data_IF_725634656152
#
_entry.id   IF_725634656152
#
_cell.length_a   1.000
_cell.length_b   1.000
_cell.length_c   1.000
_cell.angle_alpha   90.00
_cell.angle_beta   90.00
_cell.angle_gamma   90.00
#
_symmetry.space_group_name_H-M   'P 1'
#
loop_
_entity.id
_entity.type
_entity.pdbx_description
1 polymer ?
#
# COMPACT_ATOMS: atom_id res chain seq x y z
N UNK A 1 -8.23 12.39 7.59
CA UNK A 1 -9.39 11.46 6.96
C UNK A 1 -9.17 10.84 7.73
N UNK A 2 -10.69 10.51 8.32
CA UNK A 2 -11.55 9.49 9.54
C UNK A 2 -10.57 8.21 8.86
N UNK A 3 -10.19 7.34 10.03
CA UNK A 3 -10.16 5.76 9.66
C UNK A 3 -11.08 5.38 8.84
N UNK A 4 -10.89 4.52 8.04
CA UNK A 4 -12.67 3.86 7.33
C UNK A 4 -12.80 2.95 8.04
N UNK A 5 -13.63 3.72 8.82
CA UNK A 5 -14.21 2.22 10.06
C UNK A 5 -14.59 0.90 9.98
N UNK A 6 -15.30 1.13 8.25
CA UNK A 6 -16.36 -0.35 7.97
C UNK A 6 -14.45 -1.22 7.69
N UNK A 7 -13.60 -0.97 6.83
CA UNK A 7 -12.42 -1.82 6.44
C UNK A 7 -11.59 -1.97 8.21
N UNK A 8 -11.08 -1.35 9.19
CA UNK A 8 -10.58 -1.76 10.32
C UNK A 8 -11.80 -2.55 10.64
N UNK A 9 -13.21 -2.75 10.74
CA UNK A 9 -14.19 -3.85 11.24
C UNK A 9 -13.53 -4.92 10.81
N UNK A 10 -14.00 -4.93 9.02
CA UNK A 10 -13.36 -5.92 8.35
C UNK A 10 -12.00 -6.70 8.88
N UNK A 11 -10.78 -5.47 8.87
CA UNK A 11 -9.82 -6.28 9.11
C UNK A 11 -9.63 -6.72 11.24
N UNK A 12 -10.34 -6.55 11.91
CA UNK A 12 -10.40 -6.96 13.10
C UNK A 12 -11.21 -8.02 12.93
N UNK A 13 -12.40 -8.37 12.07
CA UNK A 13 -12.99 -9.84 12.06
C UNK A 13 -12.53 -10.67 11.36
N UNK A 14 -11.63 -10.31 10.19
CA UNK A 14 -10.70 -11.66 9.75
C UNK A 14 -9.31 -11.63 10.73
N UNK A 15 -8.78 -10.71 11.35
CA UNK A 15 -7.74 -11.34 12.31
C UNK A 15 -8.82 -12.34 14.17
N UNK A 16 -9.85 -12.09 13.96
CA UNK A 16 -10.43 -13.18 15.00
C UNK A 16 -10.82 -14.10 14.36
N UNK A 17 -11.28 -14.18 12.88
CA UNK A 17 -11.90 -15.80 12.26
C UNK A 17 -10.10 -16.32 11.93
N UNK A 18 -9.23 -15.79 11.77
CA UNK A 18 -8.50 -16.11 11.14
C UNK A 18 -7.76 -17.13 12.34
N UNK A 19 -7.76 -16.10 14.17
CA UNK A 19 -7.06 -17.14 15.29
C UNK A 19 -8.08 -17.83 15.89
N UNK A 20 -9.54 -18.06 15.64
CA UNK A 20 -10.64 -18.80 16.30
C UNK A 20 -10.95 -20.21 15.31
N UNK A 21 -10.33 -20.01 14.06
CA UNK A 21 -10.47 -21.26 12.95
C UNK A 21 -9.55 -21.51 12.18
N UNK A 22 -8.13 -21.20 12.23
CA UNK A 22 -7.40 -21.90 11.47
C UNK A 22 -6.49 -22.26 12.56
N UNK A 23 -6.56 -23.75 11.74
CA UNK A 23 -5.16 -24.63 12.64
C UNK A 23 -4.10 -24.52 11.85
N UNK A 24 -3.08 -24.18 12.85
CA UNK A 24 -1.98 -24.27 11.73
C UNK A 24 -1.15 -25.10 11.83
N UNK A 25 -1.46 -26.51 12.19
CA UNK A 25 -0.56 -27.29 11.95
C UNK A 25 -1.46 -28.05 11.16
N UNK A 26 -2.47 -27.83 10.68
CA UNK A 26 -2.66 -28.88 9.58
C UNK A 26 -2.33 -27.95 8.14
N UNK A 27 -1.51 -28.83 7.65
CA UNK A 27 -0.52 -28.44 6.13
C UNK A 27 -1.43 -28.13 5.05
N UNK A 28 -2.85 -28.95 5.00
CA UNK A 28 -4.03 -28.64 4.39
C UNK A 28 -4.47 -27.08 4.08
N UNK A 29 -5.16 -26.76 5.62
CA UNK A 29 -5.62 -25.54 5.61
C UNK A 29 -4.53 -24.06 5.66
N UNK A 30 -3.06 -24.25 5.87
CA UNK A 30 -1.93 -23.73 5.79
C UNK A 30 -1.59 -23.71 4.46
N UNK A 31 -1.64 -24.47 3.86
CA UNK A 31 -1.48 -24.34 1.99
C UNK A 31 -2.26 -23.84 0.87
N UNK A 32 -3.74 -23.61 1.89
CA UNK A 32 -4.91 -23.00 0.73
C UNK A 32 -4.62 -21.58 1.63
N UNK A 33 -4.33 -21.29 2.38
CA UNK A 33 -4.11 -19.73 2.98
C UNK A 33 -3.11 -18.65 2.46
N UNK A 34 -2.18 -20.09 1.83
CA UNK A 34 -0.66 -19.50 1.42
C UNK A 34 -1.30 -18.95 -0.33
N UNK A 35 -1.98 -20.44 -0.79
CA UNK A 35 -2.53 -20.31 -2.46
C UNK A 35 -3.30 -18.74 -2.19
N UNK A 36 -4.44 -19.04 -1.58
CA UNK A 36 -4.79 -17.59 -2.21
C UNK A 36 -4.50 -16.29 -1.92
N UNK A 37 -3.57 -16.05 -0.68
CA UNK A 37 -2.45 -14.93 -0.77
C UNK A 37 -1.96 -14.96 -2.06
N UNK A 38 -1.14 -15.75 -2.40
CA UNK A 38 -0.33 -15.40 -3.62
C UNK A 38 -1.06 -15.33 -4.97
N UNK A 39 -2.21 -15.87 -5.32
CA UNK A 39 -3.25 -15.89 -6.08
C UNK A 39 -3.54 -14.34 -6.15
N UNK A 40 -4.03 -13.76 -4.70
CA UNK A 40 -4.23 -12.50 -4.98
C UNK A 40 -3.27 -11.33 -4.80
N UNK A 41 -2.07 -12.00 -4.75
CA UNK A 41 -0.77 -10.85 -5.06
C UNK A 41 -1.11 -11.07 -6.55
N UNK A 42 -0.90 -11.98 -7.42
CA UNK A 42 -0.50 -12.22 -8.60
C UNK A 42 -1.30 -11.30 -9.47
N UNK A 43 -2.60 -11.44 -8.66
CA UNK A 43 -3.81 -10.53 -9.28
C UNK A 43 -3.36 -8.91 -9.41
N UNK A 44 -2.91 -8.42 -8.12
CA UNK A 44 -2.39 -7.27 -8.36
C UNK A 44 -1.16 -6.83 -8.42
N UNK A 45 -0.40 -7.77 -8.39
CA UNK A 45 0.54 -7.76 -9.81
C UNK A 45 0.48 -7.22 -10.74
N UNK A 46 -0.02 -8.11 -11.59
CA UNK A 46 -0.84 -8.62 -13.07
C UNK A 46 -1.60 -7.22 -13.37
N UNK A 47 -2.48 -6.74 -12.42
CA UNK A 47 -3.07 -5.15 -12.17
C UNK A 47 -2.01 -3.93 -12.39
N UNK A 48 -0.97 -3.74 -11.84
CA UNK A 48 -0.03 -2.84 -11.63
C UNK A 48 0.48 -2.52 -12.90
N UNK A 49 1.17 -4.21 -13.08
CA UNK A 49 1.87 -3.92 -14.26
C UNK A 49 1.79 -3.85 -15.56
N UNK A 50 0.17 -4.15 -15.73
CA UNK A 50 -0.53 -4.14 -17.06
C UNK A 50 -0.68 -2.33 -16.96
N UNK A 51 -1.22 -1.44 -15.40
CA UNK A 51 -1.59 -0.11 -15.61
C UNK A 51 -0.29 0.87 -15.95
N UNK A 52 0.95 -0.08 -15.73
CA UNK A 52 1.99 0.51 -15.87
C UNK A 52 2.37 0.62 -17.43
N UNK A 53 2.15 -0.18 -18.11
CA UNK A 53 2.54 -0.19 -19.84
C UNK A 53 1.32 0.30 -20.12
N UNK A 54 0.14 0.05 -19.66
CA UNK A 54 -1.08 1.20 -20.52
C UNK A 54 -0.58 2.40 -20.06
N UNK A 55 -0.09 2.98 -19.13
CA UNK A 55 0.33 4.31 -18.91
C UNK A 55 1.09 4.92 -20.02
N UNK A 56 2.50 4.04 -20.18
CA UNK A 56 3.37 4.35 -21.28
C UNK A 56 2.88 5.00 -22.43
N UNK A 57 2.00 4.46 -22.82
CA UNK A 57 1.09 4.40 -24.00
C UNK A 57 -0.06 5.57 -24.15
N UNK A 58 -0.19 6.03 -23.02
CA UNK A 58 -1.46 6.77 -22.95
C UNK A 58 -1.10 8.27 -23.43
N UNK A 59 -1.89 8.69 -24.78
CA UNK A 59 -1.67 10.04 -26.06
C UNK A 59 -2.34 10.97 -25.08
N UNK A 60 -3.06 11.08 -23.53
CA UNK A 60 -3.37 12.11 -23.43
C UNK A 60 -2.71 13.40 -23.61
N UNK A 61 -3.19 14.66 -24.09
CA UNK A 61 -2.44 15.69 -24.08
C UNK A 61 -2.57 16.31 -22.90
N UNK A 62 -1.45 17.09 -21.95
CA UNK A 62 -1.39 18.26 -21.46
C UNK A 62 0.24 17.31 -20.24
N UNK A 63 -0.45 18.42 -19.24
CA UNK A 63 1.11 18.81 -18.40
C UNK A 63 0.36 18.68 -16.82
N UNK A 64 1.29 17.88 -15.91
CA UNK A 64 1.02 17.76 -15.15
C UNK A 64 2.23 18.42 -14.02
N UNK A 65 1.88 19.47 -12.99
CA UNK A 65 2.84 19.87 -11.99
C UNK A 65 3.01 18.75 -11.17
N UNK A 66 4.16 18.55 -10.95
CA UNK A 66 4.40 17.31 -9.35
C UNK A 66 5.71 17.99 -8.81
N UNK A 67 6.11 17.49 -7.76
CA UNK A 67 7.33 17.39 -7.54
C UNK A 67 8.06 16.53 -8.03
N UNK A 68 9.58 16.94 -7.51
CA UNK A 68 10.79 16.31 -8.40
C UNK A 68 10.63 14.89 -7.63
N UNK A 69 10.86 13.73 -8.51
CA UNK A 69 10.89 12.22 -7.72
C UNK A 69 12.56 12.01 -7.45
N UNK A 70 12.65 11.91 -6.37
CA UNK A 70 13.84 11.48 -5.62
C UNK A 70 14.39 9.97 -5.31
N UNK A 71 13.11 9.29 -5.55
CA UNK A 71 12.79 8.22 -6.00
C UNK A 71 12.57 7.68 -4.26
N UNK A 72 11.90 5.78 -3.93
CA UNK A 72 11.69 4.78 -2.93
C UNK A 72 10.64 6.31 -2.22
N UNK A 73 9.78 7.06 -2.95
CA UNK A 73 8.49 7.45 -2.42
C UNK A 73 9.07 9.09 -1.77
N UNK A 74 10.68 9.30 -2.07
CA UNK A 74 10.82 10.38 -1.34
C UNK A 74 10.72 11.88 -2.48
N UNK A 75 10.50 12.75 -2.75
CA UNK A 75 10.14 14.16 -3.39
C UNK A 75 11.15 15.24 -2.74
N UNK A 76 11.78 15.86 -4.06
CA UNK A 76 12.83 17.26 -3.70
C UNK A 76 11.61 18.56 -3.64
N UNK A 77 12.14 19.10 -3.71
CA UNK A 77 11.64 20.66 -3.15
C UNK A 77 11.18 21.10 -4.42
N UNK A 78 12.01 20.83 -5.72
CA UNK A 78 11.18 21.51 -7.05
C UNK A 78 10.24 21.08 -8.03
N UNK A 79 9.73 22.12 -8.48
CA UNK A 79 8.63 21.61 -9.34
C UNK A 79 9.06 21.23 -10.85
N UNK A 80 8.51 19.69 -10.82
CA UNK A 80 8.51 19.13 -12.43
C UNK A 80 7.52 19.20 -13.48
N UNK A 81 7.52 19.59 -14.20
CA UNK A 81 6.57 19.71 -15.32
C UNK A 81 6.63 18.40 -16.30
N UNK A 82 5.88 17.52 -16.00
CA UNK A 82 5.92 16.47 -16.43
C UNK A 82 4.36 16.12 -17.40
N UNK A 83 4.68 14.82 -18.47
CA UNK A 83 3.11 14.82 -19.84
C UNK A 83 1.81 14.03 -18.33
N UNK A 84 0.98 14.06 -19.02
CA UNK A 84 0.17 12.95 -18.24
C UNK A 84 0.81 11.59 -18.21
N UNK A 85 1.27 10.83 -19.90
CA UNK A 85 1.64 9.52 -19.20
C UNK A 85 2.38 9.06 -18.30
N UNK A 86 3.38 10.50 -18.29
CA UNK A 86 4.61 10.21 -17.43
C UNK A 86 4.31 10.32 -16.40
N UNK A 87 2.90 10.98 -15.81
CA UNK A 87 3.05 11.02 -14.34
C UNK A 87 2.12 9.28 -13.71
N UNK A 88 1.08 8.92 -14.94
CA UNK A 88 0.34 7.93 -14.35
C UNK A 88 1.06 6.51 -14.68
N UNK A 89 2.32 7.07 -15.62
CA UNK A 89 3.60 5.52 -15.28
C UNK A 89 4.25 5.55 -14.02
N UNK A 90 4.44 6.79 -13.46
CA UNK A 90 5.24 7.19 -12.06
C UNK A 90 4.24 6.78 -11.10
N UNK A 91 2.89 6.96 -11.03
CA UNK A 91 1.87 6.42 -10.47
C UNK A 91 1.72 5.38 -9.89
N UNK A 92 1.70 4.38 -11.56
CA UNK A 92 1.48 2.75 -11.07
C UNK A 92 3.38 2.47 -10.68
N UNK A 93 4.44 2.52 -11.42
CA UNK A 93 5.59 2.26 -10.64
C UNK A 93 5.65 2.49 -9.15
N UNK A 94 5.33 3.75 -8.58
CA UNK A 94 5.06 3.79 -6.77
C UNK A 94 4.29 2.96 -5.92
N UNK A 95 2.97 2.50 -6.65
CA UNK A 95 2.24 1.88 -6.35
C UNK A 95 2.44 0.01 -6.14
N UNK A 96 3.19 -0.29 -7.38
CA UNK A 96 4.21 -1.50 -8.04
C UNK A 96 5.31 -1.34 -6.54
N UNK A 97 6.09 -0.96 -6.20
CA UNK A 97 6.72 -0.57 -5.27
C UNK A 97 6.55 -0.82 -3.71
N UNK A 98 5.44 -0.20 -3.48
CA UNK A 98 4.81 -0.26 -2.29
C UNK A 98 3.97 -1.64 -1.84
N UNK A 99 3.42 -2.36 -2.98
CA UNK A 99 3.35 -3.82 -3.14
C UNK A 99 4.05 -4.57 -2.84
N UNK A 100 5.37 -4.64 -3.24
CA UNK A 100 6.42 -4.92 -3.72
C UNK A 100 7.02 -5.25 -2.17
N UNK A 101 7.05 -4.04 -1.41
CA UNK A 101 7.79 -3.68 -0.14
C UNK A 101 7.06 -4.40 0.96
N UNK A 102 5.76 -4.13 0.75
CA UNK A 102 4.42 -4.57 2.03
C UNK A 102 4.49 -6.18 1.78
N UNK A 103 4.04 -7.06 0.55
CA UNK A 103 4.40 -8.21 0.23
C UNK A 103 5.59 -9.04 0.74
N UNK A 104 6.92 -8.55 0.62
CA UNK A 104 8.16 -9.06 0.49
C UNK A 104 8.49 -9.09 2.29
N UNK A 105 7.42 -7.75 3.38
CA UNK A 105 7.44 -7.74 4.42
C UNK A 105 6.82 -8.82 5.41
N UNK A 106 5.74 -8.65 4.53
CA UNK A 106 4.42 -10.11 4.96
C UNK A 106 4.90 -11.27 5.12
N UNK A 107 5.48 -11.78 3.79
CA UNK A 107 6.45 -12.97 3.66
C UNK A 107 7.40 -13.07 4.30
N UNK A 108 8.02 -12.05 4.72
CA UNK A 108 9.68 -12.80 5.78
C UNK A 108 8.91 -12.87 7.24
N UNK A 109 7.28 -12.08 7.36
CA UNK A 109 6.89 -12.13 9.23
C UNK A 109 6.41 -13.74 8.89
N UNK A 110 5.54 -14.18 7.84
CA UNK A 110 5.02 -15.28 8.02
C UNK A 110 5.80 -16.45 8.05
N UNK A 111 7.10 -16.27 7.16
CA UNK A 111 7.96 -18.00 7.20
C UNK A 111 8.76 -17.58 8.32
N UNK A 112 8.94 -16.25 9.26
CA UNK A 112 9.67 -16.33 10.14
C UNK A 112 9.40 -16.89 11.65
N UNK A 113 7.71 -16.46 11.07
CA UNK A 113 7.02 -16.03 12.79
C UNK A 113 5.54 -17.02 12.57
N UNK A 114 5.72 -17.69 11.54
CA UNK A 114 4.10 -18.65 11.11
C UNK A 114 2.71 -17.34 11.18
N UNK A 115 3.22 -16.03 11.33
CA UNK A 115 1.90 -15.34 11.42
C UNK A 115 1.05 -14.51 10.40
N UNK A 116 -0.23 -15.58 10.18
CA UNK A 116 -1.39 -15.59 9.11
C UNK A 116 -2.16 -14.40 9.08
N UNK A 117 -2.60 -14.00 10.22
CA UNK A 117 -3.94 -12.81 9.93
C UNK A 117 -3.23 -11.64 8.79
N UNK A 118 -2.00 -10.91 8.83
CA UNK A 118 -1.39 -10.74 8.05
C UNK A 118 -1.58 -11.16 6.30
N UNK A 119 -1.36 -12.16 6.40
CA UNK A 119 -1.82 -13.01 4.91
C UNK A 119 -2.73 -12.84 4.05
N UNK A 120 -4.31 -13.79 5.69
CA UNK A 120 -5.92 -13.27 5.20
C UNK A 120 -6.33 -12.19 5.12
N UNK A 121 -5.50 -10.99 6.05
CA UNK A 121 -6.42 -9.50 5.80
C UNK A 121 -6.01 -9.10 4.16
N UNK A 122 -4.97 -9.15 4.13
CA UNK A 122 -3.50 -8.95 3.02
C UNK A 122 -4.43 -9.37 1.37
N UNK A 123 -4.55 -10.70 1.72
CA UNK A 123 -5.63 -11.37 0.83
C UNK A 123 -6.82 -10.80 -0.05
N UNK A 124 -7.83 -10.41 1.08
CA UNK A 124 -8.94 -9.51 0.58
C UNK A 124 -8.69 -7.84 0.28
N UNK A 125 -7.87 -7.26 1.62
CA UNK A 125 -7.47 -6.00 1.54
C UNK A 125 -6.97 -5.36 0.27
N UNK A 126 -6.04 -5.79 -0.10
CA UNK A 126 -5.39 -5.21 -0.97
C UNK A 126 -5.62 -5.15 -2.57
N UNK A 127 -6.16 -6.29 -2.94
CA UNK A 127 -7.32 -6.21 -4.26
C UNK A 127 -8.22 -5.45 -4.07
N UNK A 128 -9.07 -4.98 -2.63
CA UNK A 128 -10.06 -4.02 -2.75
C UNK A 128 -9.41 -2.95 -2.53
N UNK A 129 -8.60 -2.58 -1.87
CA UNK A 129 -7.85 -0.79 -1.79
C UNK A 129 -7.25 -0.72 -3.19
N UNK A 130 -6.77 -1.70 -4.12
CA UNK A 130 -6.10 -1.44 -5.42
C UNK A 130 -7.13 -1.20 -6.58
N UNK A 131 -7.93 -1.66 -6.62
CA UNK A 131 -9.09 -1.09 -6.88
C UNK A 131 -9.98 0.33 -7.11
N UNK A 132 -9.66 0.64 -5.95
CA UNK A 132 -10.01 1.73 -5.19
C UNK A 132 -9.31 2.71 -5.60
N UNK A 133 -7.97 2.84 -6.40
CA UNK A 133 -6.84 3.85 -6.73
C UNK A 133 -6.73 4.53 -7.82
N UNK A 134 -6.77 6.29 -7.87
CA UNK A 134 -6.86 6.67 -8.62
C UNK A 134 -6.52 6.17 -9.94
N UNK A 135 -5.44 5.70 -9.89
CA UNK A 135 -4.69 5.33 -11.34
C UNK A 135 -5.33 4.12 -12.02
N UNK A 136 -6.24 3.31 -11.01
CA UNK A 136 -6.93 2.32 -11.37
C UNK A 136 -8.29 2.84 -11.99
N UNK A 137 -9.07 3.60 -11.37
CA UNK A 137 -10.23 4.34 -12.14
C UNK A 137 -10.00 5.09 -12.90
N UNK A 138 -8.83 5.76 -13.70
CA UNK A 138 -8.34 6.13 -14.90
C UNK A 138 -8.26 5.64 -16.03
N UNK A 139 -7.00 5.13 -15.24
CA UNK A 139 -6.68 4.35 -16.56
C UNK A 139 -7.23 3.03 -16.89
N UNK A 140 -7.96 2.20 -16.03
CA UNK A 140 -8.31 0.96 -16.39
C UNK A 140 -9.97 1.36 -16.45
N UNK A 141 -10.71 2.21 -15.98
CA UNK A 141 -12.26 1.99 -15.74
C UNK A 141 -12.60 3.10 -16.30
N UNK A 142 -11.52 4.41 -17.10
CA UNK A 142 -12.13 5.13 -18.11
C UNK A 142 -12.67 6.33 -17.19
N UNK A 143 -12.77 6.26 -15.97
CA UNK A 143 -12.95 7.55 -15.04
C UNK A 143 -12.34 8.99 -15.44
N UNK A 144 -12.81 9.85 -15.89
CA UNK A 144 -12.66 10.90 -16.01
C UNK A 144 -11.81 11.77 -15.04
N UNK A 145 -10.49 12.43 -15.44
CA UNK A 145 -9.46 12.85 -14.63
C UNK A 145 -9.90 14.01 -13.58
N UNK A 146 -11.36 14.53 -13.14
CA UNK A 146 -11.96 15.58 -12.63
C UNK A 146 -12.31 15.24 -10.68
N UNK A 147 -12.34 16.28 -10.13
CA UNK A 147 -12.59 16.53 -9.10
C UNK A 147 -11.62 15.73 -7.86
N UNK A 148 -11.87 14.66 -7.56
CA UNK A 148 -11.08 13.65 -6.89
C UNK A 148 -10.17 13.36 -7.43
N UNK A 149 -10.23 12.60 -8.77
CA UNK A 149 -9.35 12.17 -9.77
C UNK A 149 -8.32 12.98 -10.58
N UNK A 150 -8.75 14.28 -10.13
CA UNK A 150 -7.95 15.03 -11.03
C UNK A 150 -6.66 14.86 -10.39
N UNK A 151 -5.81 15.02 -11.38
CA UNK A 151 -4.24 14.84 -11.38
C UNK A 151 -3.21 16.66 -10.94
N UNK A 152 -2.40 16.00 -9.91
CA UNK A 152 -1.62 14.99 -9.71
C UNK A 152 -2.17 14.18 -8.66
N UNK A 153 -2.22 12.97 -8.31
CA UNK A 153 -3.08 12.48 -7.31
C UNK A 153 -2.40 12.48 -6.22
N UNK A 154 -2.98 13.09 -5.07
CA UNK A 154 -2.89 12.60 -3.68
C UNK A 154 -2.12 11.63 -3.16
N UNK A 155 -0.82 11.54 -2.68
CA UNK A 155 -0.27 10.32 -2.29
C UNK A 155 -0.85 9.86 -1.21
N UNK A 156 -2.00 9.10 -1.18
CA UNK A 156 -2.91 9.04 0.05
C UNK A 156 -2.52 7.87 0.98
N UNK A 157 -1.55 7.37 0.28
CA UNK A 157 -0.91 6.66 1.72
C UNK A 157 1.26 6.41 1.38
N UNK A 158 1.42 7.59 1.97
CA UNK A 158 2.90 7.95 2.16
C UNK A 158 3.39 6.79 2.81
N UNK A 159 4.86 6.66 2.23
CA UNK A 159 5.23 5.29 2.38
C UNK A 159 5.00 4.84 4.18
N UNK A 160 5.56 5.89 4.70
CA UNK A 160 5.64 5.88 6.16
C UNK A 160 3.66 5.84 6.85
N UNK A 161 3.09 5.91 6.21
CA UNK A 161 1.32 5.86 6.59
C UNK A 161 1.12 4.33 6.18
N UNK A 162 1.79 4.06 5.04
CA UNK A 162 1.21 2.30 4.84
C UNK A 162 2.19 1.29 5.87
N UNK A 163 3.10 2.01 6.05
CA UNK A 163 3.81 0.86 7.04
C UNK A 163 3.13 1.11 8.62
N UNK A 164 2.87 2.41 8.86
CA UNK A 164 1.84 2.63 10.31
C UNK A 164 0.76 1.66 10.40
N UNK A 165 -0.38 1.90 9.16
CA UNK A 165 -1.60 0.68 9.26
C UNK A 165 -0.98 -0.39 8.92
N UNK A 166 -0.26 -0.96 8.65
CA UNK A 166 0.75 -2.47 8.54
C UNK A 166 1.17 -2.53 10.04
N UNK A 167 1.46 -1.88 10.67
CA UNK A 167 2.02 -2.11 12.14
C UNK A 167 0.36 -2.01 13.31
N UNK A 168 -0.34 -1.06 13.09
CA UNK A 168 -1.61 -1.00 13.61
C UNK A 168 -2.52 -2.33 13.38
N UNK A 169 -2.26 -3.25 12.11
CA UNK A 169 -2.72 -4.22 11.81
C UNK A 169 -2.13 -5.26 12.19
N UNK A 170 -0.88 -5.29 13.01
CA UNK A 170 -0.08 -6.89 13.28
C UNK A 170 -0.43 -6.35 14.98
N UNK A 171 -0.19 -5.03 15.53
CA UNK A 171 -0.91 -4.92 16.68
C UNK A 171 -2.20 -5.39 17.28
N UNK A 172 -3.33 -5.15 16.28
CA UNK A 172 -4.39 -5.52 16.36
C UNK A 172 -4.57 -6.84 16.20
N UNK A 173 -4.20 -7.29 15.76
CA UNK A 173 -4.37 -8.78 14.71
C UNK A 173 -3.29 -9.64 16.19
N UNK A 174 -2.18 -8.74 17.30
CA UNK A 174 -1.81 -9.77 18.07
C UNK A 174 -2.48 -9.41 19.50
N UNK A 175 -3.30 -8.56 19.81
CA UNK A 175 -4.01 -8.34 20.75
C UNK A 175 -3.86 -7.26 21.54
N UNK A 176 -2.89 -6.50 21.10
CA UNK A 176 -1.70 -5.80 21.20
C UNK A 176 -1.93 -3.93 21.66
N UNK A 177 -1.73 -3.23 22.77
CA UNK A 177 -2.79 -1.99 21.91
C UNK A 177 -1.48 -1.50 21.00
N UNK A 178 -1.81 -0.97 19.94
CA UNK A 178 -0.70 -0.75 19.18
C UNK A 178 0.45 0.08 19.28
N UNK A 179 1.75 -0.29 19.23
CA UNK A 179 3.15 0.53 19.92
C UNK A 179 3.11 1.64 18.93
N UNK A 180 2.74 2.43 19.46
CA UNK A 180 2.73 3.74 18.62
C UNK A 180 4.61 4.42 18.08
N UNK A 181 4.53 3.54 17.36
CA UNK A 181 6.32 4.21 16.84
C UNK A 181 6.52 5.19 17.18
N UNK A 182 7.70 5.91 17.66
CA UNK A 182 7.45 7.29 18.35
C UNK A 182 7.45 7.98 17.22
N UNK A 183 6.83 9.28 17.76
CA UNK A 183 6.83 10.51 17.33
C UNK A 183 8.27 11.30 18.01
N UNK A 184 8.60 10.28 19.42
CA UNK A 184 9.52 10.79 20.26
C UNK A 184 11.14 10.08 19.33
N UNK A 185 11.30 9.16 18.89
CA UNK A 185 12.53 8.57 17.91
C UNK A 185 12.63 10.61 16.75
N UNK A 186 11.33 10.57 15.94
CA UNK A 186 12.38 11.51 14.96
C UNK A 186 12.38 12.57 15.32
N UNK A 187 11.35 13.56 16.67
CA UNK A 187 11.75 14.33 17.34
C UNK A 187 13.15 14.56 17.95
N UNK A 188 13.37 13.20 18.41
CA UNK A 188 15.14 13.17 18.96
C UNK A 188 15.99 13.62 17.91
N UNK A 189 16.12 12.60 16.34
CA UNK A 189 16.70 12.74 15.86
C UNK A 189 16.25 14.31 15.01
N UNK A 190 15.55 15.03 15.12
CA UNK A 190 15.35 15.95 14.22
C UNK A 190 15.89 17.31 15.21
N UNK A 191 15.82 16.96 16.68
CA UNK A 191 16.81 18.42 17.94
C UNK A 191 17.86 17.58 17.45
N UNK A 192 18.49 16.75 17.52
CA UNK A 192 19.87 16.66 17.36
C UNK A 192 20.62 17.03 16.08
N UNK A 193 20.09 16.77 15.26
CA UNK A 193 20.34 17.75 13.75
C UNK A 193 20.67 19.34 14.31
N UNK A 194 19.63 19.69 14.61
CA UNK A 194 19.58 21.36 15.07
C UNK A 194 20.41 21.83 15.87
N UNK A 195 20.77 20.98 17.07
CA UNK A 195 21.93 21.31 18.07
C UNK A 195 23.47 21.18 17.40
N UNK A 196 23.90 20.31 16.52
CA UNK A 196 25.06 20.19 15.64
C UNK A 196 25.47 21.23 14.66
N UNK A 197 24.61 22.42 14.25
CA UNK A 197 24.47 23.23 13.39
C UNK A 197 24.37 24.67 14.13
#
# INVERSE_FOLDING_TARGET
MAPNLKMLGVTLTLAMITRSVLDTESSFQTGIVRSLYGLSQLFCYAMLLFLYNKSQNNTEPGVVIVKEDLGFGQTGDRDEKITVAEHDQRAAKKELQRHVLGSAMTLLMHWKWGFFPPLVIQTVTQPFNLLKAPIVKVTLLGERAWGELRRPWMDQNDMGKSMRSWNETIMSAMGEAPVKVSKKASKKAAKQRKKNK
#
